data_IF_067364184172
#
_entry.id   IF_067364184172
#
_cell.length_a   1.000
_cell.length_b   1.000
_cell.length_c   1.000
_cell.angle_alpha   90.00
_cell.angle_beta   90.00
_cell.angle_gamma   90.00
#
_symmetry.space_group_name_H-M   'P 1'
#
loop_
_entity.id
_entity.type
_entity.pdbx_description
1 polymer ?
#
# COMPACT_ATOMS: atom_id res chain seq x y z
N UNK A 1 2.54 6.52 -10.40
CA UNK A 1 2.20 5.83 -8.92
C UNK A 1 0.39 6.01 -9.01
N UNK A 2 -0.18 4.73 -7.96
CA UNK A 2 -1.11 4.64 -8.01
C UNK A 2 -1.47 5.04 -6.26
N UNK A 3 -2.72 5.82 -6.21
CA UNK A 3 -2.91 6.18 -4.75
C UNK A 3 -4.62 5.59 -4.44
N UNK A 4 -4.66 5.18 -3.17
CA UNK A 4 -5.88 4.22 -2.90
C UNK A 4 -5.78 4.93 -1.48
N UNK A 5 -6.85 5.11 -0.88
CA UNK A 5 -7.48 5.05 0.54
C UNK A 5 -7.46 3.76 1.12
N UNK A 6 -8.87 2.52 0.60
CA UNK A 6 -8.23 1.44 1.36
C UNK A 6 -6.66 0.56 0.66
N UNK A 7 -6.78 -0.53 1.97
CA UNK A 7 -5.51 -1.77 1.24
C UNK A 7 -5.53 -2.16 0.16
N UNK A 8 -4.69 -2.94 -0.96
CA UNK A 8 -4.88 -3.04 -1.84
C UNK A 8 -5.25 -4.48 -1.98
N UNK A 9 -4.63 -5.21 -0.73
CA UNK A 9 -4.83 -6.57 -0.38
C UNK A 9 -5.09 -6.68 1.23
N UNK A 10 -5.93 -8.06 1.40
CA UNK A 10 -6.32 -8.44 2.96
C UNK A 10 -5.17 -9.31 2.93
N UNK A 11 -5.64 -9.74 4.44
CA UNK A 11 -4.48 -10.76 5.33
C UNK A 11 -4.58 -12.00 4.67
N UNK A 12 -3.21 -12.78 3.99
CA UNK A 12 -3.35 -13.77 3.15
C UNK A 12 -3.64 -13.37 1.60
N UNK A 13 -4.55 -12.64 1.58
CA UNK A 13 -4.15 -12.22 -0.11
C UNK A 13 -3.10 -12.06 -0.98
N UNK A 14 -2.45 -12.97 -1.87
CA UNK A 14 -1.55 -12.60 -3.06
C UNK A 14 -1.74 -12.13 -3.75
N UNK A 15 -2.77 -11.45 -4.56
CA UNK A 15 -3.39 -10.68 -5.56
C UNK A 15 -4.54 -10.05 -5.38
N UNK A 16 -4.88 -8.68 -5.99
CA UNK A 16 -6.85 -8.51 -5.83
C UNK A 16 -6.62 -7.40 -7.17
N UNK A 17 -7.67 -6.75 -7.82
CA UNK A 17 -7.90 -6.33 -8.54
C UNK A 17 -7.27 -4.98 -8.38
N UNK A 18 -7.14 -4.41 -7.04
CA UNK A 18 -5.91 -3.13 -7.07
C UNK A 18 -4.96 -3.51 -7.45
N UNK A 19 -4.30 -4.65 -7.49
CA UNK A 19 -2.54 -5.14 -7.71
C UNK A 19 -2.75 -5.72 -9.02
N UNK A 20 -3.47 -6.07 -9.78
CA UNK A 20 -3.74 -6.30 -10.84
C UNK A 20 -4.05 -4.92 -11.69
N UNK A 21 -4.42 -3.98 -11.66
CA UNK A 21 -4.42 -2.77 -12.29
C UNK A 21 -3.10 -1.88 -12.37
N UNK A 22 -2.35 -1.81 -11.06
CA UNK A 22 -1.44 -1.64 -10.58
C UNK A 22 -0.11 -1.98 -11.39
N UNK A 23 0.01 -3.37 -12.02
CA UNK A 23 0.79 -3.94 -12.91
C UNK A 23 0.60 -3.84 -14.19
N UNK A 24 -0.99 -3.94 -14.73
CA UNK A 24 -1.64 -3.55 -15.82
C UNK A 24 -1.15 -2.50 -16.47
N UNK A 25 -1.00 -1.43 -15.56
CA UNK A 25 -1.01 0.25 -16.02
C UNK A 25 0.21 0.62 -15.56
N UNK A 26 1.43 -0.59 -15.17
CA UNK A 26 2.75 0.21 -14.80
C UNK A 26 2.64 0.58 -13.69
N UNK A 27 2.38 1.01 -12.88
CA UNK A 27 2.32 1.67 -11.56
C UNK A 27 3.94 1.11 -10.84
N UNK A 28 5.02 1.86 -10.53
CA UNK A 28 6.15 1.73 -10.02
C UNK A 28 5.38 1.48 -8.56
N UNK A 29 4.43 2.34 -7.92
CA UNK A 29 4.49 2.75 -6.38
C UNK A 29 2.72 2.29 -6.36
N UNK A 30 2.54 1.83 -5.34
CA UNK A 30 0.76 1.90 -4.84
C UNK A 30 1.15 2.33 -3.48
N UNK A 31 0.60 3.65 -3.08
CA UNK A 31 0.71 4.58 -2.09
C UNK A 31 -0.86 4.33 -1.22
N UNK A 32 -1.14 3.90 0.00
CA UNK A 32 -2.53 3.60 0.33
C UNK A 32 -2.66 3.63 2.36
N UNK A 33 -3.63 4.12 2.44
CA UNK A 33 -3.87 4.28 4.30
C UNK A 33 -4.57 3.27 4.68
N UNK A 34 -5.86 4.03 5.48
CA UNK A 34 -6.90 2.64 6.37
C UNK A 34 -6.01 1.79 7.06
N UNK A 35 -4.95 1.35 7.35
CA UNK A 35 -4.39 0.50 8.15
C UNK A 35 -3.84 1.38 9.59
N UNK A 36 -4.63 1.12 10.54
CA UNK A 36 -4.60 2.09 11.74
C UNK A 36 -4.32 1.01 13.30
N UNK A 37 -3.62 1.49 14.02
CA UNK A 37 -2.67 0.59 14.69
C UNK A 37 -1.91 -0.44 14.41
N UNK A 38 -1.03 -0.37 15.38
CA UNK A 38 0.41 -1.51 15.18
C UNK A 38 0.21 -2.97 14.47
N UNK A 39 -1.41 -3.62 15.20
CA UNK A 39 -1.35 -4.88 14.69
C UNK A 39 -2.10 -5.05 13.35
N UNK A 40 -2.13 -4.00 12.95
CA UNK A 40 -2.70 -3.87 11.30
C UNK A 40 -1.82 -3.48 10.65
N UNK A 41 -0.67 -2.83 11.09
CA UNK A 41 0.27 -2.33 9.58
C UNK A 41 0.70 -3.34 8.64
N UNK A 42 0.49 -4.72 9.11
CA UNK A 42 0.70 -5.90 8.17
C UNK A 42 -0.36 -6.20 7.55
N UNK A 43 -1.63 -6.04 7.55
CA UNK A 43 -2.90 -6.40 7.13
C UNK A 43 -2.86 -6.60 5.03
N UNK A 44 -1.79 -6.10 5.11
CA UNK A 44 -1.82 -5.48 3.22
C UNK A 44 -0.28 -5.91 2.51
N UNK A 45 -0.03 -5.76 1.53
CA UNK A 45 1.23 -5.17 0.85
C UNK A 45 1.81 -4.45 1.65
N UNK A 46 3.06 -4.52 2.57
CA UNK A 46 4.54 -3.36 1.81
C UNK A 46 5.84 -3.87 1.39
N UNK A 47 5.84 -2.70 1.16
CA UNK A 47 7.45 -3.23 0.40
C UNK A 47 7.55 -3.33 -1.15
N UNK A 48 8.19 -4.12 -1.94
CA UNK A 48 8.29 -4.29 -3.09
C UNK A 48 7.47 -5.49 -3.07
N UNK A 49 6.58 -5.68 -3.99
CA UNK A 49 5.92 -6.79 -5.03
C UNK A 49 5.86 -7.16 -5.95
N UNK A 50 6.17 -7.50 -7.11
CA UNK A 50 6.43 -8.13 -8.36
C UNK A 50 6.91 -6.60 -8.96
N UNK A 51 8.08 -6.37 -8.54
CA UNK A 51 8.91 -4.92 -9.20
C UNK A 51 7.60 -3.52 -8.90
N UNK A 52 6.75 -3.46 -7.93
CA UNK A 52 5.80 -2.38 -7.51
C UNK A 52 6.28 -2.19 -5.96
N UNK A 53 5.85 -1.18 -5.75
CA UNK A 53 6.85 -0.66 -4.37
C UNK A 53 4.94 -0.45 -3.48
N UNK A 54 5.08 -0.85 -2.20
CA UNK A 54 3.58 -0.65 -1.52
C UNK A 54 4.15 -0.07 -0.58
N UNK A 55 3.40 1.37 -0.40
CA UNK A 55 3.64 1.94 1.02
C UNK A 55 2.61 2.41 1.75
N UNK A 56 1.90 2.10 3.04
CA UNK A 56 1.22 2.46 3.67
C UNK A 56 1.50 3.75 4.63
N UNK A 57 0.57 4.69 4.42
CA UNK A 57 1.19 6.06 4.77
C UNK A 57 -0.42 6.63 5.68
N UNK A 58 -0.82 5.77 6.82
CA UNK A 58 -1.38 6.10 8.04
C UNK A 58 -1.27 6.84 8.34
N UNK A 59 -1.99 8.21 9.56
CA UNK A 59 -1.02 9.11 9.81
C UNK A 59 -0.48 8.54 11.50
N UNK A 60 -0.19 7.54 11.84
CA UNK A 60 0.01 7.00 13.36
C UNK A 60 1.24 6.01 12.70
N UNK A 61 1.22 5.43 11.36
CA UNK A 61 2.01 4.42 10.80
C UNK A 61 3.63 5.09 10.84
N UNK A 62 2.85 6.42 10.01
CA UNK A 62 3.92 7.15 9.74
C UNK A 62 4.12 8.38 10.83
N UNK A 63 3.84 8.47 12.38
CA UNK A 63 4.10 9.08 13.50
C UNK A 63 3.50 10.80 13.00
N UNK A 64 2.41 10.62 12.41
CA UNK A 64 2.12 12.36 11.84
C UNK A 64 3.33 13.07 11.63
N UNK A 65 3.97 12.62 10.59
CA UNK A 65 4.98 13.02 9.84
C UNK A 65 4.87 13.01 8.65
N UNK A 66 4.40 13.40 7.17
CA UNK A 66 4.26 13.26 6.09
C UNK A 66 5.13 12.86 5.60
N UNK A 67 5.20 12.30 4.36
CA UNK A 67 6.01 10.99 3.77
C UNK A 67 6.16 12.06 2.46
N UNK A 68 7.39 12.48 1.96
CA UNK A 68 7.64 12.82 0.69
C UNK A 68 7.28 11.27 -0.18
N UNK A 69 6.62 11.72 -1.37
CA UNK A 69 6.64 10.74 -2.54
C UNK A 69 7.46 11.36 -3.93
N UNK A 70 8.10 10.57 -4.18
CA UNK A 70 8.86 11.24 -5.55
C UNK A 70 8.10 10.33 -6.61
#
# INVERSE_FOLDING_TARGET
>A
PSFLHYPPTTIGEQESPFTQMAEKYGAEQVIYSHCHGRERYDDSFKGEVNGIMYRLVSSDYQKFRPERIL
#
